data_IF_456562879666
#
_entry.id   IF_456562879666
#
_cell.length_a   1.000
_cell.length_b   1.000
_cell.length_c   1.000
_cell.angle_alpha   90.00
_cell.angle_beta   90.00
_cell.angle_gamma   90.00
#
_symmetry.space_group_name_H-M   'P 1'
#
loop_
_entity.id
_entity.type
_entity.pdbx_description
1 polymer ?
#
# COMPACT_ATOMS: atom_id res chain seq x y z
N UNK A 1 72.39 11.20 -14.05
CA UNK A 1 71.14 12.40 -13.29
C UNK A 1 70.21 12.93 -14.18
N UNK A 2 68.83 11.99 -14.03
CA UNK A 2 67.56 12.57 -14.79
C UNK A 2 66.94 10.96 -14.78
N UNK A 3 66.54 10.41 -14.36
CA UNK A 3 65.78 9.15 -14.72
C UNK A 3 65.18 8.74 -12.84
N UNK A 4 64.25 9.64 -12.62
CA UNK A 4 63.22 9.10 -11.34
C UNK A 4 62.30 9.99 -11.85
N UNK A 5 61.69 9.94 -12.42
CA UNK A 5 60.29 10.74 -12.03
C UNK A 5 59.32 10.22 -12.98
N UNK A 6 58.80 8.82 -13.63
CA UNK A 6 57.95 8.48 -14.38
C UNK A 6 57.25 7.05 -13.73
N UNK A 7 57.27 7.34 -11.95
CA UNK A 7 56.89 5.70 -12.26
C UNK A 7 56.02 6.28 -10.72
N UNK A 8 55.38 7.07 -10.83
CA UNK A 8 53.63 7.68 -9.89
C UNK A 8 52.54 8.10 -10.50
N UNK A 9 52.49 7.67 -11.70
CA UNK A 9 51.12 7.79 -12.24
C UNK A 9 50.23 6.57 -12.36
N UNK A 10 50.69 5.50 -12.33
CA UNK A 10 50.07 3.98 -12.25
C UNK A 10 49.23 3.43 -10.97
N UNK A 11 49.14 3.98 -10.22
CA UNK A 11 48.71 3.28 -9.09
C UNK A 11 47.08 4.08 -8.48
N UNK A 12 46.34 5.02 -9.38
CA UNK A 12 45.36 5.44 -9.11
C UNK A 12 43.99 5.26 -9.98
N UNK A 13 44.33 3.68 -10.84
CA UNK A 13 43.19 3.59 -11.58
C UNK A 13 42.74 1.69 -11.52
N UNK A 14 43.19 1.42 -9.92
CA UNK A 14 42.67 0.36 -9.08
C UNK A 14 41.48 0.66 -8.28
N UNK A 15 41.12 1.51 -7.75
CA UNK A 15 40.07 2.30 -7.01
C UNK A 15 38.77 2.31 -7.75
N UNK A 16 38.08 1.72 -8.70
CA UNK A 16 36.99 1.85 -9.61
C UNK A 16 36.54 0.38 -9.92
N UNK A 17 36.98 -0.69 -9.63
CA UNK A 17 36.25 -1.90 -9.19
C UNK A 17 35.44 -2.08 -8.18
N UNK A 18 35.13 -1.26 -7.07
CA UNK A 18 34.31 -1.80 -6.19
C UNK A 18 33.23 -1.65 -6.00
N UNK A 19 32.68 -0.90 -7.29
CA UNK A 19 31.10 -0.74 -7.37
C UNK A 19 30.92 -2.01 -8.57
N UNK A 20 30.75 -3.46 -7.74
CA UNK A 20 30.39 -4.08 -8.62
C UNK A 20 28.90 -3.86 -9.48
N UNK A 21 28.71 -3.27 -10.39
CA UNK A 21 27.21 -3.57 -11.23
C UNK A 21 26.49 -4.77 -11.02
N UNK A 22 26.73 -5.56 -10.78
CA UNK A 22 26.05 -6.92 -10.32
C UNK A 22 25.31 -6.69 -9.13
N UNK A 23 25.79 -5.84 -7.74
CA UNK A 23 25.16 -4.98 -6.59
C UNK A 23 23.76 -4.95 -6.95
N UNK A 24 23.48 -3.35 -8.24
CA UNK A 24 22.50 -3.33 -8.83
C UNK A 24 21.51 -3.95 -9.60
N UNK A 25 22.20 -5.49 -10.34
CA UNK A 25 21.89 -6.15 -10.96
C UNK A 25 20.36 -6.90 -10.29
N UNK A 26 19.17 -7.14 -10.40
CA UNK A 26 17.96 -7.67 -9.63
C UNK A 26 18.38 -9.07 -10.12
N UNK A 27 19.08 -10.07 -8.92
CA UNK A 27 19.31 -11.39 -8.59
C UNK A 27 18.09 -11.96 -9.26
N UNK A 28 18.26 -13.53 -9.98
CA UNK A 28 17.09 -14.59 -10.15
C UNK A 28 16.19 -14.30 -9.31
N UNK A 29 16.63 -14.79 -7.94
CA UNK A 29 16.18 -14.60 -6.60
C UNK A 29 14.92 -13.58 -6.21
N UNK A 30 15.13 -12.24 -6.45
CA UNK A 30 14.80 -11.32 -6.62
C UNK A 30 14.12 -10.98 -6.94
N UNK A 31 13.81 -11.53 -8.44
CA UNK A 31 12.82 -11.35 -9.40
C UNK A 31 11.61 -12.90 -8.91
N UNK A 32 11.80 -13.39 -8.91
CA UNK A 32 11.31 -14.29 -7.84
C UNK A 32 10.42 -14.25 -7.10
N UNK A 33 11.11 -13.36 -6.17
CA UNK A 33 10.00 -12.87 -4.56
C UNK A 33 9.64 -11.65 -5.34
N UNK A 34 9.70 -10.74 -6.56
CA UNK A 34 8.90 -10.07 -6.70
C UNK A 34 7.72 -10.61 -7.34
N UNK A 35 7.27 -11.93 -7.70
CA UNK A 35 6.64 -12.64 -8.45
C UNK A 35 5.10 -13.31 -7.11
N UNK A 36 5.71 -13.27 -6.23
CA UNK A 36 4.84 -13.22 -5.20
C UNK A 36 3.36 -11.81 -5.19
N UNK A 37 2.75 -13.10 -5.61
CA UNK A 37 1.21 -12.35 -5.74
C UNK A 37 1.00 -11.65 -4.47
N UNK A 38 0.58 -10.78 -3.45
CA UNK A 38 0.46 -10.54 -2.56
C UNK A 38 -1.11 -11.16 -2.02
N UNK A 39 -0.54 -11.92 -0.86
CA UNK A 39 -1.50 -12.78 -0.26
C UNK A 39 -2.69 -12.04 -0.43
N UNK A 40 -3.88 -12.58 -0.68
CA UNK A 40 -5.29 -11.71 -1.01
C UNK A 40 -5.60 -11.58 0.94
N UNK A 41 -6.10 -10.58 1.31
CA UNK A 41 -6.56 -10.33 2.42
C UNK A 41 -7.53 -11.31 2.68
N UNK A 42 -7.24 -12.33 3.76
CA UNK A 42 -7.74 -13.28 4.27
C UNK A 42 -9.35 -13.00 5.41
N UNK A 43 -9.14 -11.15 5.70
CA UNK A 43 -10.32 -11.14 6.46
C UNK A 43 -11.61 -10.42 5.45
N UNK A 44 -12.81 -10.88 5.93
CA UNK A 44 -13.77 -10.31 5.65
C UNK A 44 -14.13 -8.52 5.42
N UNK A 45 -14.09 -8.05 4.61
CA UNK A 45 -14.38 -6.61 5.08
C UNK A 45 -16.15 -6.38 5.72
N UNK A 46 -15.45 -5.66 6.27
CA UNK A 46 -16.87 -5.02 7.10
C UNK A 46 -17.67 -4.40 6.38
N UNK A 47 -17.44 -3.35 5.23
CA UNK A 47 -17.82 -2.80 4.30
C UNK A 47 -16.97 -2.84 2.86
N UNK A 48 -17.88 -3.08 1.72
CA UNK A 48 -16.87 -2.90 0.61
C UNK A 48 -18.06 -1.92 -0.36
N UNK A 49 -17.12 -0.93 -0.92
CA UNK A 49 -17.51 0.10 -1.46
C UNK A 49 -17.69 0.40 -2.31
N UNK A 50 -18.38 -0.04 -4.20
CA UNK A 50 -17.80 0.07 -5.37
C UNK A 50 -17.79 1.19 -5.84
N UNK A 51 -16.70 1.98 -6.33
CA UNK A 51 -16.43 3.61 -6.88
C UNK A 51 -16.93 3.16 -8.42
N UNK A 52 -16.83 2.01 -8.67
CA UNK A 52 -17.00 2.33 -10.92
C UNK A 52 -18.34 3.26 -10.85
N UNK A 53 -19.54 3.41 -10.37
CA UNK A 53 -20.57 4.38 -10.47
C UNK A 53 -19.65 6.03 -9.42
N UNK A 54 -20.50 7.15 -10.12
CA UNK A 54 -20.07 7.93 -9.63
C UNK A 54 -21.47 7.97 -7.99
N UNK A 55 -20.85 8.69 -7.65
CA UNK A 55 -21.49 8.83 -6.20
C UNK A 55 -22.41 7.45 -5.55
N UNK A 56 -21.27 6.61 -5.20
CA UNK A 56 -21.89 6.13 -4.82
C UNK A 56 -22.94 6.03 -3.28
N UNK A 57 -23.73 5.56 -2.92
CA UNK A 57 -24.49 5.55 -1.49
C UNK A 57 -24.29 4.26 -0.63
N UNK A 58 -23.29 4.94 -0.08
CA UNK A 58 -22.86 3.83 1.19
C UNK A 58 -22.91 4.96 2.32
N UNK A 59 -23.47 5.87 2.99
CA UNK A 59 -23.84 5.89 4.07
C UNK A 59 -24.23 5.45 5.01
N UNK A 60 -25.28 5.18 4.48
CA UNK A 60 -26.46 4.28 5.70
C UNK A 60 -25.40 2.81 5.99
N UNK A 61 -25.21 2.20 4.89
CA UNK A 61 -24.65 0.97 5.57
C UNK A 61 -23.08 0.79 6.17
N UNK A 62 -22.42 2.04 5.79
CA UNK A 62 -21.11 2.30 7.08
C UNK A 62 -21.46 2.78 8.00
N UNK A 63 -22.48 3.25 8.55
CA UNK A 63 -23.09 3.86 9.72
C UNK A 63 -23.24 2.83 10.41
N UNK A 64 -23.94 1.78 9.96
CA UNK A 64 -24.60 0.76 10.61
C UNK A 64 -23.19 -0.43 11.17
N UNK A 65 -22.38 -0.67 10.08
CA UNK A 65 -21.36 -1.23 10.30
C UNK A 65 -20.31 -0.81 10.72
N UNK A 66 -19.95 0.28 11.08
CA UNK A 66 -19.08 0.74 12.29
C UNK A 66 -19.96 0.94 13.99
N UNK A 67 -20.94 1.19 14.01
CA UNK A 67 -22.18 1.39 14.83
C UNK A 67 -21.80 -0.48 15.42
N UNK A 68 -22.04 -1.21 14.68
CA UNK A 68 -21.90 -2.89 15.29
C UNK A 68 -20.47 -3.46 15.61
N UNK A 69 -19.94 -2.46 15.01
CA UNK A 69 -18.31 -2.87 15.42
C UNK A 69 -18.29 -2.43 16.58
N UNK A 70 -18.54 -0.83 16.74
CA UNK A 70 -18.31 -0.26 18.19
C UNK A 70 -19.03 -0.91 19.09
N UNK A 71 -20.10 -1.62 19.14
CA UNK A 71 -20.71 -2.59 20.00
C UNK A 71 -20.23 -3.55 20.46
N UNK A 72 -19.32 -4.29 19.68
CA UNK A 72 -18.53 -5.73 20.06
C UNK A 72 -17.08 -4.81 20.87
N UNK A 73 -17.04 -3.78 20.19
CA UNK A 73 -15.55 -3.45 20.53
C UNK A 73 -15.47 -1.79 20.94
N UNK A 74 -15.98 -0.94 21.28
CA UNK A 74 -15.33 0.11 21.80
C UNK A 74 -13.79 0.62 21.12
N UNK A 75 -12.79 -0.02 21.11
CA UNK A 75 -11.56 0.60 21.01
C UNK A 75 -11.17 -0.12 19.78
N UNK A 76 -11.81 -0.81 18.74
CA UNK A 76 -11.89 -0.87 17.71
C UNK A 76 -11.13 -0.14 16.55
N UNK A 77 -10.16 -0.33 15.91
CA UNK A 77 -9.61 0.09 14.90
C UNK A 77 -9.78 -0.47 13.62
N UNK A 78 -9.81 0.58 12.56
CA UNK A 78 -10.11 0.24 11.59
C UNK A 78 -8.99 0.00 10.49
N UNK A 79 -8.84 -0.63 8.90
CA UNK A 79 -8.11 -0.45 8.22
C UNK A 79 -8.80 0.02 6.64
N UNK A 80 -8.83 1.20 6.21
CA UNK A 80 -9.44 1.79 5.23
C UNK A 80 -8.05 1.74 3.70
N UNK A 81 -9.01 0.21 2.88
CA UNK A 81 -7.92 0.10 1.69
C UNK A 81 -8.47 -0.11 0.57
N UNK A 82 -8.00 1.28 -0.13
CA UNK A 82 -8.37 1.10 -1.82
C UNK A 82 -7.73 -0.01 -2.58
N UNK A 83 -8.86 -0.41 -3.36
CA UNK A 83 -8.41 -1.24 -4.11
C UNK A 83 -7.76 -1.09 -5.45
N UNK A 84 -6.75 -1.08 -6.04
CA UNK A 84 -5.78 -0.38 -7.34
C UNK A 84 -6.14 -1.67 -8.57
N UNK A 85 -6.76 -1.36 -9.46
CA UNK A 85 -7.04 -2.59 -10.52
C UNK A 85 -5.84 -1.83 -11.13
N UNK A 86 -5.48 -2.89 -12.09
CA UNK A 86 -4.09 -2.82 -13.20
C UNK A 86 -4.89 -1.27 -14.31
N UNK A 87 -3.79 -1.02 -14.06
CA UNK A 87 -3.91 0.52 -14.86
C UNK A 87 -4.79 1.96 -14.20
N UNK A 88 -5.42 1.33 -12.98
CA UNK A 88 -6.11 2.61 -12.65
C UNK A 88 -5.16 3.42 -11.78
N UNK A 89 -5.80 4.85 -12.12
CA UNK A 89 -5.54 6.04 -11.42
C UNK A 89 -4.70 5.94 -10.03
N UNK A 90 -3.94 5.66 -9.37
CA UNK A 90 -3.35 5.72 -8.13
C UNK A 90 -3.76 6.99 -7.13
N UNK A 91 -3.79 8.06 -7.86
CA UNK A 91 -4.56 9.23 -7.15
C UNK A 91 -5.72 9.31 -7.01
N UNK A 92 -6.83 8.94 -7.87
CA UNK A 92 -8.30 8.70 -7.61
C UNK A 92 -8.77 7.72 -6.56
N UNK A 93 -7.47 6.29 -6.57
CA UNK A 93 -8.43 5.31 -5.48
C UNK A 93 -7.61 5.94 -3.81
N UNK A 94 -6.24 6.55 -3.99
CA UNK A 94 -6.64 7.59 -2.77
C UNK A 94 -7.56 8.22 -2.51
N UNK A 95 -8.10 8.92 -3.11
CA UNK A 95 -9.02 10.28 -2.80
C UNK A 95 -10.58 9.09 -2.28
N UNK A 96 -10.76 8.35 -3.12
CA UNK A 96 -12.00 7.04 -2.55
C UNK A 96 -11.48 6.92 -1.03
N UNK A 97 -10.50 6.35 -0.75
CA UNK A 97 -10.40 6.12 0.82
C UNK A 97 -10.15 6.81 1.26
N UNK A 98 -10.03 8.24 1.23
CA UNK A 98 -10.03 9.31 2.17
C UNK A 98 -11.24 9.90 2.15
N UNK A 99 -11.85 9.77 1.06
CA UNK A 99 -13.41 9.81 0.94
C UNK A 99 -14.12 9.33 2.08
N UNK A 100 -14.00 7.96 2.14
CA UNK A 100 -14.55 6.61 2.82
C UNK A 100 -13.31 7.31 4.24
N UNK A 101 -12.94 7.45 4.81
CA UNK A 101 -12.04 7.68 5.75
C UNK A 101 -13.10 9.21 6.57
N UNK A 102 -13.42 10.25 5.22
CA UNK A 102 -13.97 11.42 6.29
C UNK A 102 -15.35 10.97 6.65
N UNK A 103 -15.80 10.34 5.65
CA UNK A 103 -17.39 9.68 6.38
C UNK A 103 -17.19 8.86 7.62
N UNK A 104 -16.13 8.23 7.73
CA UNK A 104 -16.63 7.63 9.34
C UNK A 104 -15.73 8.46 10.26
N UNK A 105 -14.75 9.47 9.94
CA UNK A 105 -15.07 10.56 11.20
C UNK A 105 -15.96 11.69 11.04
N UNK A 106 -16.80 11.61 9.83
CA UNK A 106 -17.91 12.16 10.09
C UNK A 106 -19.23 11.58 11.07
N UNK A 107 -19.21 10.17 11.04
CA UNK A 107 -19.97 9.31 11.80
C UNK A 107 -19.39 8.94 13.13
N UNK A 108 -18.49 9.67 13.99
CA UNK A 108 -17.72 9.29 15.31
C UNK A 108 -16.42 8.64 14.91
N UNK A 109 -15.77 8.07 14.14
CA UNK A 109 -15.18 7.53 14.32
C UNK A 109 -13.05 8.87 14.25
N UNK A 110 -12.92 7.93 15.75
CA UNK A 110 -11.20 8.97 15.37
C UNK A 110 -10.40 9.01 14.22
N UNK A 111 -9.91 9.65 14.11
CA UNK A 111 -9.33 9.69 12.89
C UNK A 111 -7.65 8.78 13.14
N UNK A 112 -7.02 8.44 14.54
CA UNK A 112 -5.87 8.66 14.94
C UNK A 112 -6.58 6.03 14.86
N UNK A 113 -8.06 6.41 14.70
CA UNK A 113 -8.31 4.75 14.61
C UNK A 113 -8.51 4.44 13.98
N UNK A 114 -7.95 5.20 12.03
CA UNK A 114 -8.45 4.66 10.55
C UNK A 114 -7.32 4.42 10.14
N UNK A 115 -6.80 3.69 9.86
CA UNK A 115 -5.57 3.19 8.78
C UNK A 115 -5.68 3.45 7.39
N UNK A 116 -5.21 3.95 6.72
CA UNK A 116 -5.27 4.05 5.16
C UNK A 116 -4.66 3.06 4.73
N UNK A 117 -4.46 2.45 3.39
CA UNK A 117 -3.68 1.29 3.01
C UNK A 117 -4.02 1.37 1.50
N UNK A 118 -3.51 0.94 0.26
CA UNK A 118 -3.53 0.85 -0.99
C UNK A 118 -3.14 -0.42 -1.42
N UNK A 119 -4.07 -1.06 -2.09
CA UNK A 119 -3.82 -3.17 -2.13
C UNK A 119 -3.59 -3.17 -3.64
N UNK A 120 -3.14 -3.50 -4.59
CA UNK A 120 -3.46 -4.17 -5.94
C UNK A 120 -4.59 -5.18 -5.94
N UNK A 121 -5.66 -4.84 -6.75
CA UNK A 121 -6.49 -5.74 -7.09
C UNK A 121 -6.07 -7.07 -8.50
N UNK A 122 -7.20 -8.01 -8.51
CA UNK A 122 -7.15 -8.30 -9.64
C UNK A 122 -7.26 -8.05 -10.98
N UNK A 123 -6.71 -8.39 -12.29
CA UNK A 123 -6.79 -7.54 -13.50
C UNK A 123 -8.71 -7.69 -13.99
N UNK A 124 -9.51 -6.68 -14.54
CA UNK A 124 -10.91 -6.57 -14.35
C UNK A 124 -11.67 -6.82 -13.49
N UNK A 125 -10.52 -6.50 -11.94
CA UNK A 125 -11.53 -5.61 -10.94
C UNK A 125 -12.14 -4.61 -10.80
N UNK A 126 -12.77 -4.25 -10.46
CA UNK A 126 -13.86 -2.33 -10.34
C UNK A 126 -13.10 -1.87 -9.07
N UNK A 127 -12.94 -0.65 -8.99
CA UNK A 127 -12.41 0.43 -8.24
C UNK A 127 -13.41 0.07 -7.20
N UNK A 128 -12.94 -0.31 -5.94
CA UNK A 128 -13.30 -0.16 -4.70
C UNK A 128 -12.79 -0.10 -3.21
N UNK A 129 -13.32 0.16 -2.33
CA UNK A 129 -12.77 0.42 -1.13
C UNK A 129 -13.05 -0.44 0.17
N UNK A 130 -12.53 -1.34 0.74
CA UNK A 130 -12.64 -2.36 1.76
C UNK A 130 -12.44 -1.53 3.08
N UNK A 131 -12.93 -1.38 3.75
CA UNK A 131 -12.88 -1.47 5.24
C UNK A 131 -13.00 -2.59 6.04
N UNK A 132 -11.67 -3.13 7.06
CA UNK A 132 -11.75 -4.18 7.56
C UNK A 132 -11.96 -3.75 8.92
N UNK A 133 -11.72 -4.79 10.49
CA UNK A 133 -11.30 -4.45 11.80
C UNK A 133 -10.20 -5.08 11.76
N UNK A 134 -9.35 -3.72 12.25
CA UNK A 134 -7.91 -4.00 12.45
C UNK A 134 -7.98 -4.96 13.70
N UNK A 135 -7.67 -6.53 13.75
CA UNK A 135 -7.12 -7.27 14.77
C UNK A 135 -5.64 -6.64 15.66
N UNK A 136 -5.68 -6.44 16.63
CA UNK A 136 -4.02 -5.79 17.00
C UNK A 136 -3.85 -7.44 17.64
N UNK A 137 -4.43 -8.43 17.80
CA UNK A 137 -3.99 -9.63 18.06
C UNK A 137 -3.88 -10.45 17.12
N UNK A 138 -2.41 -10.56 16.49
CA UNK A 138 -1.70 -11.08 15.53
C UNK A 138 -0.81 -11.57 16.50
#
# INVERSE_FOLDING_TARGET
MRATSVMLAVMLLAGCKLIDQTTFAPSPEAKAQAVEVPKADARTPLVSINFAQPDPDYQGLLRYALHAAAERDPSVEYDVVAMLPPNADVGAQQKHGLEVMRAMIAQGVQANRIHLGLRSAAAGAEPEVRVYVRNLRG
#
